data_IF_266914647772
#
_entry.id   IF_266914647772
#
_cell.length_a   1.000
_cell.length_b   1.000
_cell.length_c   1.000
_cell.angle_alpha   90.00
_cell.angle_beta   90.00
_cell.angle_gamma   90.00
#
_symmetry.space_group_name_H-M   'P 1'
#
loop_
_entity.id
_entity.type
_entity.pdbx_description
1 polymer ?
#
# COMPACT_ATOMS: atom_id res chain seq x y z
N UNK A 1 -54.42 -20.78 -11.47
CA UNK A 1 -53.44 -21.03 -10.57
C UNK A 1 -52.56 -20.13 -10.77
N UNK A 2 -51.61 -20.70 -12.40
CA UNK A 2 -50.64 -19.73 -12.92
C UNK A 2 -50.86 -18.41 -13.49
N UNK A 3 -52.03 -17.82 -13.72
CA UNK A 3 -52.10 -16.27 -13.74
C UNK A 3 -51.92 -15.38 -12.30
N UNK A 4 -51.80 -16.00 -11.47
CA UNK A 4 -52.24 -15.37 -10.35
C UNK A 4 -50.55 -15.26 -9.75
N UNK A 5 -49.96 -16.26 -9.99
CA UNK A 5 -48.44 -16.29 -9.54
C UNK A 5 -47.65 -15.63 -10.73
N UNK A 6 -47.84 -14.98 -12.02
CA UNK A 6 -47.77 -14.35 -12.63
C UNK A 6 -47.60 -12.98 -12.32
N UNK A 7 -48.98 -13.10 -12.02
CA UNK A 7 -49.31 -10.95 -11.15
C UNK A 7 -48.50 -10.86 -9.72
N UNK A 8 -48.33 -11.75 -9.22
CA UNK A 8 -47.80 -11.93 -7.66
C UNK A 8 -46.38 -11.42 -7.78
N UNK A 9 -45.53 -12.31 -9.09
CA UNK A 9 -44.01 -11.82 -9.15
C UNK A 9 -43.87 -10.38 -9.55
N UNK A 10 -44.86 -9.84 -10.81
CA UNK A 10 -44.82 -8.54 -11.10
C UNK A 10 -45.03 -7.40 -10.21
N UNK A 11 -45.95 -7.81 -9.11
CA UNK A 11 -46.26 -6.66 -8.42
C UNK A 11 -44.53 -6.90 -6.89
N UNK A 12 -44.21 -7.65 -6.72
CA UNK A 12 -42.89 -8.06 -5.80
C UNK A 12 -41.49 -7.51 -6.39
N UNK A 13 -41.51 -7.51 -8.20
CA UNK A 13 -40.81 -7.18 -8.77
C UNK A 13 -40.58 -5.63 -8.84
N UNK A 14 -41.84 -5.15 -8.73
CA UNK A 14 -42.02 -3.35 -8.98
C UNK A 14 -41.57 -2.81 -7.28
N UNK A 15 -41.80 -3.93 -6.49
CA UNK A 15 -41.58 -3.40 -5.24
C UNK A 15 -40.39 -2.93 -4.84
N UNK A 16 -39.56 -4.15 -5.52
CA UNK A 16 -38.25 -4.41 -5.60
C UNK A 16 -37.20 -3.20 -6.32
N UNK A 17 -37.91 -2.86 -7.53
CA UNK A 17 -36.89 -1.71 -8.42
C UNK A 17 -37.62 -0.14 -7.43
N UNK A 18 -38.76 -0.20 -6.84
CA UNK A 18 -38.81 1.06 -6.59
C UNK A 18 -38.19 1.14 -4.78
N UNK A 19 -37.78 0.30 -4.50
CA UNK A 19 -37.36 0.45 -3.14
C UNK A 19 -35.60 0.97 -3.55
N UNK A 20 -35.26 0.57 -4.06
CA UNK A 20 -34.12 0.39 -4.61
C UNK A 20 -33.58 1.47 -5.65
N UNK A 21 -34.88 2.09 -6.10
CA UNK A 21 -34.55 3.92 -6.75
C UNK A 21 -35.11 4.76 -5.57
N UNK A 22 -35.20 4.77 -4.33
CA UNK A 22 -34.99 5.68 -3.23
C UNK A 22 -33.24 5.91 -3.08
N UNK A 23 -32.72 6.94 -3.72
CA UNK A 23 -31.39 7.57 -3.53
C UNK A 23 -30.91 7.48 -1.79
N UNK A 24 -30.23 6.29 -1.38
CA UNK A 24 -29.70 6.19 -0.58
C UNK A 24 -29.04 7.46 0.49
N UNK A 25 -29.54 8.09 0.90
CA UNK A 25 -29.15 9.26 1.90
C UNK A 25 -28.31 8.50 3.06
N UNK A 26 -27.20 8.48 2.42
CA UNK A 26 -25.49 8.25 3.02
C UNK A 26 -24.99 9.36 3.74
N UNK A 27 -25.24 9.14 5.32
CA UNK A 27 -24.35 10.44 5.95
C UNK A 27 -23.05 9.96 6.09
N UNK A 28 -21.71 11.08 6.17
CA UNK A 28 -20.73 10.79 6.82
C UNK A 28 -20.46 11.54 8.21
N UNK A 29 -19.80 10.49 9.05
CA UNK A 29 -20.30 11.16 10.43
C UNK A 29 -18.39 11.94 10.90
N UNK A 30 -18.15 13.02 10.77
CA UNK A 30 -17.01 13.75 11.48
C UNK A 30 -16.84 14.11 12.81
N UNK A 31 -15.97 14.58 13.20
CA UNK A 31 -15.88 15.03 14.41
C UNK A 31 -16.43 16.19 14.43
N UNK A 32 -16.72 17.15 13.30
CA UNK A 32 -17.54 18.14 13.05
C UNK A 32 -18.87 18.24 13.09
N UNK A 33 -19.70 17.14 12.89
CA UNK A 33 -21.07 16.63 12.62
C UNK A 33 -21.06 15.73 11.48
N UNK A 34 -22.49 15.41 11.67
CA UNK A 34 -22.95 14.23 10.17
C UNK A 34 -23.58 15.75 8.66
N UNK A 35 -22.82 14.74 7.97
CA UNK A 35 -22.91 15.29 6.41
C UNK A 35 -23.88 14.68 5.23
N UNK A 36 -24.53 14.72 5.17
CA UNK A 36 -25.41 13.93 3.85
C UNK A 36 -24.32 13.94 2.87
N UNK A 37 -24.31 12.74 1.78
CA UNK A 37 -23.44 12.27 1.02
C UNK A 37 -24.70 12.58 -0.19
N UNK A 38 -24.74 12.73 -1.16
CA UNK A 38 -25.80 12.67 -2.18
C UNK A 38 -24.81 11.58 -3.31
N UNK A 39 -24.80 10.11 -3.08
CA UNK A 39 -24.01 9.91 -4.52
C UNK A 39 -25.19 9.87 -5.90
N UNK A 40 -24.88 9.82 -6.46
CA UNK A 40 -26.04 10.35 -7.46
C UNK A 40 -25.61 8.93 -8.41
N UNK A 41 -26.67 7.64 -8.69
CA UNK A 41 -26.40 6.87 -9.44
C UNK A 41 -25.60 6.88 -10.47
N UNK A 42 -24.17 6.35 -10.51
CA UNK A 42 -23.47 6.64 -11.84
C UNK A 42 -24.10 6.22 -13.00
N UNK A 43 -24.82 6.73 -13.49
CA UNK A 43 -25.15 6.98 -14.99
C UNK A 43 -24.33 7.03 -16.05
N UNK A 44 -23.48 5.54 -16.29
CA UNK A 44 -22.34 5.26 -17.53
C UNK A 44 -23.81 5.42 -18.74
N UNK A 45 -22.63 5.99 -18.96
CA UNK A 45 -23.16 5.78 -20.77
C UNK A 45 -22.78 4.49 -21.46
N UNK A 46 -24.30 3.72 -22.11
CA UNK A 46 -23.86 2.70 -23.04
C UNK A 46 -22.65 2.78 -23.44
N UNK A 47 -21.51 1.98 -22.87
CA UNK A 47 -20.38 1.66 -23.86
C UNK A 47 -20.36 1.14 -25.00
N UNK A 48 -20.55 1.52 -25.80
CA UNK A 48 -19.86 0.82 -27.28
C UNK A 48 -19.11 -0.27 -27.28
N UNK A 49 -18.71 -1.00 -27.26
CA UNK A 49 -17.99 -2.27 -27.38
C UNK A 49 -17.07 -1.95 -28.68
N UNK A 50 -16.24 -1.08 -28.00
CA UNK A 50 -14.65 -1.10 -29.16
C UNK A 50 -14.30 -1.95 -29.18
N UNK A 51 -13.94 -2.32 -30.80
CA UNK A 51 -13.02 -3.69 -30.78
C UNK A 51 -11.79 -3.68 -30.20
N UNK A 52 -10.99 -4.65 -29.49
CA UNK A 52 -9.78 -4.47 -28.59
C UNK A 52 -8.76 -4.53 -29.83
N UNK A 53 -8.24 -3.15 -29.92
CA UNK A 53 -7.41 -3.19 -30.82
C UNK A 53 -5.82 -4.10 -29.77
N UNK A 54 -5.49 -5.21 -30.56
CA UNK A 54 -4.39 -5.63 -30.15
C UNK A 54 -3.36 -5.15 -30.66
N UNK A 55 -2.84 -4.12 -29.25
CA UNK A 55 -1.64 -3.79 -29.29
C UNK A 55 -0.51 -4.64 -28.89
N UNK A 56 0.54 -4.57 -29.49
CA UNK A 56 1.71 -5.46 -29.89
C UNK A 56 2.37 -5.38 -28.53
N UNK A 57 2.38 -6.99 -27.60
CA UNK A 57 2.73 -6.24 -25.99
C UNK A 57 3.59 -5.88 -26.05
N UNK A 58 3.20 -5.17 -25.20
CA UNK A 58 4.02 -3.47 -25.07
C UNK A 58 5.65 -3.94 -24.39
N UNK A 59 6.57 -3.57 -25.15
CA UNK A 59 8.33 -3.91 -24.83
C UNK A 59 8.24 -3.43 -23.74
N UNK A 60 8.17 -3.66 -22.51
CA UNK A 60 8.43 -2.82 -21.50
C UNK A 60 9.57 -2.09 -21.20
N UNK A 61 9.60 -1.09 -21.55
CA UNK A 61 10.99 -0.11 -21.82
C UNK A 61 11.83 -0.84 -20.57
N UNK A 62 12.85 -0.81 -20.99
CA UNK A 62 14.06 -1.21 -19.50
C UNK A 62 13.94 -0.62 -18.90
N UNK A 63 13.75 -0.90 -17.94
CA UNK A 63 13.70 0.24 -16.59
C UNK A 63 15.21 0.64 -16.11
N UNK A 64 15.32 1.82 -15.80
CA UNK A 64 16.94 2.16 -15.61
C UNK A 64 17.59 1.54 -14.97
N UNK A 65 19.00 1.49 -14.85
CA UNK A 65 19.61 0.69 -13.37
C UNK A 65 19.66 0.82 -12.32
N UNK A 66 18.32 1.50 -11.56
CA UNK A 66 18.26 2.62 -10.40
C UNK A 66 18.55 1.76 -9.02
N UNK A 67 19.07 0.29 -9.23
CA UNK A 67 19.50 -0.69 -8.17
C UNK A 67 21.35 -0.26 -8.71
N UNK A 68 21.19 0.06 -9.59
CA UNK A 68 22.86 0.24 -9.44
C UNK A 68 23.38 1.00 -9.05
N UNK A 69 24.23 0.66 -7.76
CA UNK A 69 25.32 1.26 -7.31
C UNK A 69 26.24 2.60 -7.81
N UNK A 70 26.27 2.36 -9.04
CA UNK A 70 27.34 3.43 -9.58
C UNK A 70 26.22 5.14 -9.79
N UNK A 71 25.30 4.62 -9.20
CA UNK A 71 24.34 6.32 -9.50
C UNK A 71 24.62 6.90 -7.48
N UNK A 72 25.02 6.01 -6.29
CA UNK A 72 24.74 7.03 -5.38
C UNK A 72 26.39 6.47 -4.91
N UNK A 73 26.31 8.18 -4.32
CA UNK A 73 27.72 8.77 -4.27
C UNK A 73 28.55 7.78 -3.37
N UNK A 74 29.85 7.32 -2.86
CA UNK A 74 30.24 6.84 -2.09
C UNK A 74 30.04 7.25 -0.57
N UNK A 75 30.34 8.49 -0.56
CA UNK A 75 29.94 9.06 0.72
C UNK A 75 28.73 10.23 0.72
N UNK A 76 27.88 9.99 0.48
CA UNK A 76 26.78 11.36 0.18
C UNK A 76 26.79 12.43 1.14
N UNK A 77 26.99 13.22 1.01
CA UNK A 77 26.80 14.71 2.28
C UNK A 77 25.81 14.77 2.81
N UNK A 78 24.56 14.48 2.19
CA UNK A 78 23.59 14.15 2.93
C UNK A 78 22.73 13.45 4.10
N UNK A 79 23.93 11.92 3.87
CA UNK A 79 23.92 11.16 5.11
C UNK A 79 24.67 11.58 6.56
N UNK A 80 23.98 12.02 7.62
CA UNK A 80 24.51 12.35 9.45
C UNK A 80 25.04 10.93 9.74
N UNK A 81 25.66 11.20 10.24
CA UNK A 81 26.38 10.49 11.22
C UNK A 81 25.95 8.95 11.23
N UNK A 82 24.37 8.79 12.09
CA UNK A 82 23.76 7.76 12.09
C UNK A 82 23.21 7.08 10.67
N UNK A 83 22.98 8.07 9.75
CA UNK A 83 22.70 7.41 8.10
C UNK A 83 23.78 6.93 7.95
N UNK A 84 25.18 7.18 8.12
CA UNK A 84 26.61 6.47 7.56
C UNK A 84 26.39 4.80 8.33
N UNK A 85 26.52 4.66 9.66
CA UNK A 85 25.95 3.48 10.12
C UNK A 85 24.81 2.68 9.90
N UNK A 86 23.95 3.24 9.79
CA UNK A 86 22.74 2.69 8.47
C UNK A 86 22.92 2.07 7.63
N UNK A 87 23.80 2.88 6.22
CA UNK A 87 23.71 1.98 5.17
C UNK A 87 24.96 1.44 5.38
N UNK A 88 25.94 1.35 6.37
CA UNK A 88 26.64 -0.03 6.72
C UNK A 88 25.89 -1.26 6.93
N UNK A 89 24.96 -0.84 7.68
CA UNK A 89 23.92 -1.94 8.50
C UNK A 89 22.95 -2.50 7.11
N UNK A 90 22.55 -2.24 6.58
CA UNK A 90 21.68 -2.30 5.24
C UNK A 90 22.96 -3.09 3.96
N UNK A 91 24.37 -2.64 3.96
CA UNK A 91 25.36 -3.19 2.85
C UNK A 91 25.72 -4.03 3.43
N UNK A 92 26.12 -4.69 4.87
CA UNK A 92 25.90 -6.08 5.36
C UNK A 92 24.93 -6.99 5.37
N UNK A 93 23.70 -6.20 5.33
CA UNK A 93 22.83 -7.36 4.89
C UNK A 93 23.02 -8.04 3.95
N UNK A 94 22.41 -7.07 2.61
CA UNK A 94 22.96 -7.45 1.43
C UNK A 94 24.22 -8.40 1.29
N UNK A 95 24.98 -8.54 2.09
CA UNK A 95 26.66 -9.26 1.43
C UNK A 95 26.44 -10.78 2.80
N UNK A 96 24.95 -10.88 2.93
CA UNK A 96 24.59 -11.85 3.88
C UNK A 96 25.70 -12.24 5.01
N UNK A 97 25.67 -10.86 5.91
CA UNK A 97 26.32 -10.62 7.34
C UNK A 97 25.54 -9.90 8.56
N UNK A 98 24.24 -11.02 8.80
CA UNK A 98 23.58 -10.44 9.69
C UNK A 98 24.02 -9.90 11.45
N UNK A 99 24.76 -10.63 11.61
CA UNK A 99 24.71 -10.05 12.99
C UNK A 99 25.88 -8.48 12.67
N UNK A 100 26.92 -8.28 11.97
CA UNK A 100 27.41 -7.38 11.04
C UNK A 100 25.79 -6.06 11.31
N UNK A 101 25.21 -6.73 10.48
CA UNK A 101 24.08 -5.40 10.11
C UNK A 101 23.41 -5.07 11.32
N UNK A 102 23.10 -6.19 12.17
CA UNK A 102 22.19 -5.98 13.55
C UNK A 102 23.08 -5.12 14.08
N UNK A 103 24.47 -5.16 14.18
CA UNK A 103 24.88 -4.47 15.22
C UNK A 103 25.08 -2.85 15.36
N UNK A 104 25.50 -3.00 13.51
CA UNK A 104 25.08 -1.37 12.37
C UNK A 104 23.70 -0.79 13.42
N UNK A 105 22.53 -1.49 13.01
CA UNK A 105 21.35 -0.97 13.24
C UNK A 105 21.46 -0.52 14.90
N UNK A 106 22.30 -1.56 15.56
CA UNK A 106 21.78 -1.17 17.30
C UNK A 106 22.63 0.38 17.53
N UNK A 107 23.78 0.15 16.98
CA UNK A 107 24.73 1.11 17.01
C UNK A 107 23.80 2.67 16.90
N UNK A 108 23.14 2.70 15.71
CA UNK A 108 22.27 4.00 15.22
C UNK A 108 21.13 3.80 16.41
N UNK A 109 20.80 2.85 17.01
CA UNK A 109 19.58 3.21 17.90
C UNK A 109 20.12 3.79 19.55
N UNK A 110 21.25 3.49 19.58
CA UNK A 110 21.77 3.79 20.77
C UNK A 110 22.66 4.64 20.85
N UNK A 111 23.41 5.60 19.60
CA UNK A 111 24.25 6.44 19.61
C UNK A 111 23.57 7.57 18.86
N UNK A 112 22.37 7.45 17.95
CA UNK A 112 22.24 8.31 17.56
C UNK A 112 20.28 8.12 17.44
N UNK A 113 19.49 8.06 18.43
CA UNK A 113 18.09 8.02 18.75
C UNK A 113 17.16 9.45 17.82
N UNK A 114 17.94 10.47 17.56
CA UNK A 114 17.41 11.72 17.41
C UNK A 114 16.93 12.13 16.54
N UNK A 115 17.92 10.95 15.57
CA UNK A 115 18.26 10.94 13.72
C UNK A 115 17.35 10.03 12.83
N UNK A 116 16.57 10.51 11.98
CA UNK A 116 15.37 9.94 10.98
C UNK A 116 15.59 8.63 10.49
N UNK A 117 16.94 8.21 10.81
CA UNK A 117 17.39 6.42 10.88
C UNK A 117 17.64 5.79 12.34
N UNK A 118 16.73 6.26 13.28
CA UNK A 118 16.68 5.71 14.63
C UNK A 118 15.07 4.54 14.14
N UNK A 119 14.04 4.87 13.28
CA UNK A 119 12.94 3.95 12.98
C UNK A 119 13.74 2.97 12.41
N UNK A 120 13.96 3.49 11.01
CA UNK A 120 14.56 2.60 10.17
C UNK A 120 15.30 1.68 10.49
N UNK A 121 16.06 1.49 11.71
CA UNK A 121 17.11 0.77 12.49
C UNK A 121 16.31 0.22 12.92
N UNK A 122 15.59 0.49 14.03
CA UNK A 122 14.55 -0.55 14.91
C UNK A 122 14.07 -1.65 14.09
N UNK A 123 13.00 -1.04 12.64
CA UNK A 123 12.64 -2.14 12.22
C UNK A 123 13.42 -3.06 10.94
N UNK A 124 14.89 -2.96 10.76
CA UNK A 124 15.77 -3.99 10.33
C UNK A 124 16.47 -4.61 11.14
N UNK A 125 16.23 -4.29 12.32
CA UNK A 125 16.75 -5.29 13.57
C UNK A 125 16.11 -5.99 14.20
N UNK A 126 14.77 -5.24 14.05
CA UNK A 126 13.64 -6.67 14.62
C UNK A 126 13.07 -7.86 13.65
N UNK A 127 13.29 -6.86 12.10
CA UNK A 127 13.28 -7.92 11.48
C UNK A 127 14.77 -9.51 11.19
N UNK A 128 16.22 -8.84 11.68
CA UNK A 128 16.99 -9.77 11.62
C UNK A 128 16.73 -10.83 12.81
N UNK A 129 16.16 -9.97 14.21
CA UNK A 129 16.07 -10.85 15.31
C UNK A 129 14.89 -11.66 15.20
N UNK A 130 13.95 -11.53 14.16
CA UNK A 130 12.99 -12.59 13.75
C UNK A 130 13.21 -13.42 12.94
N UNK A 131 14.47 -13.46 12.54
CA UNK A 131 14.55 -14.10 11.16
C UNK A 131 16.41 -15.33 12.34
N UNK A 132 16.31 -14.68 13.32
CA UNK A 132 17.74 -15.58 14.40
C UNK A 132 16.52 -15.96 15.38
N UNK A 133 15.02 -16.12 14.98
CA UNK A 133 13.99 -17.07 16.26
C UNK A 133 14.24 -16.26 17.27
N UNK A 134 14.75 -14.92 17.20
CA UNK A 134 14.41 -13.89 18.87
C UNK A 134 13.34 -13.31 19.00
N UNK A 135 12.09 -13.74 18.80
CA UNK A 135 10.78 -13.12 18.91
C UNK A 135 10.55 -12.31 20.39
N UNK A 136 11.26 -12.40 21.51
CA UNK A 136 11.44 -11.29 22.41
C UNK A 136 12.02 -10.52 22.25
N UNK A 137 12.91 -10.74 21.33
CA UNK A 137 13.40 -9.71 21.36
C UNK A 137 13.57 -8.12 19.77
N UNK A 138 12.58 -8.96 19.09
CA UNK A 138 12.35 -8.40 17.77
C UNK A 138 11.22 -7.43 18.31
#
# INVERSE_FOLDING_TARGET
MFKILIILFIIVYQMVCTVFSQGLERTFKSRSGNFPIQISGLDLPELKEVPLIRVSPLTLPRLPEWKSTRFLPEDPSWLDRGGKLFKKGIASYYTERPKEALQHFRQVQESYPETSWYAPSLFWSGQLLALDGKLDAA
#
